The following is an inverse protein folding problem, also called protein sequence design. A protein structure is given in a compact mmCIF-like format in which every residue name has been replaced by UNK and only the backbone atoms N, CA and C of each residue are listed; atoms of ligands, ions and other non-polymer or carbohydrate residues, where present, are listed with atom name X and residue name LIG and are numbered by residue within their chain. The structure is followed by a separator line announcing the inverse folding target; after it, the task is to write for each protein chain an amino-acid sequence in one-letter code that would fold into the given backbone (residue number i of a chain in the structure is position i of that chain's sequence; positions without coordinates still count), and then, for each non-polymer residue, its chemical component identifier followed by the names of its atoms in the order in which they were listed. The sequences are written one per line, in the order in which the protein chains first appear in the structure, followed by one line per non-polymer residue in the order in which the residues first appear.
data_IF_390416387870
#
_entry.id   IF_390416387870
#
_cell.length_a   1.000
_cell.length_b   1.000
_cell.length_c   1.000
_cell.angle_alpha   90.00
_cell.angle_beta   90.00
_cell.angle_gamma   90.00
#
_symmetry.space_group_name_H-M   'P 1'
#
loop_
_entity.id
_entity.type
_entity.pdbx_description
1 polymer ?
#
# COMPACT_ATOMS: atom_id res chain seq x y z
N UNK A 1 -38.77 -4.88 33.49
CA UNK A 1 -38.40 -4.02 32.19
C UNK A 1 -37.94 -2.64 32.06
N UNK A 2 -36.77 -3.28 32.53
CA UNK A 2 -34.91 -2.70 32.92
C UNK A 2 -34.39 -4.03 32.03
N UNK A 3 -33.30 -3.60 30.54
CA UNK A 3 -32.47 -2.40 30.66
C UNK A 3 -32.38 -2.41 28.75
N UNK A 4 -32.34 -1.35 28.06
CA UNK A 4 -32.16 -1.23 26.73
C UNK A 4 -31.43 -0.08 26.34
N UNK A 5 -30.72 0.22 28.05
CA UNK A 5 -30.18 1.67 27.29
C UNK A 5 -28.72 1.75 28.35
N UNK A 6 -28.44 0.87 28.95
CA UNK A 6 -26.40 0.24 29.24
C UNK A 6 -26.21 -0.49 27.95
N UNK A 7 -27.02 -1.25 27.20
CA UNK A 7 -26.26 -2.08 26.28
C UNK A 7 -26.02 -1.05 24.91
N UNK A 8 -26.38 0.03 24.49
CA UNK A 8 -26.43 1.01 23.53
C UNK A 8 -25.20 1.97 24.01
N UNK A 9 -24.99 2.58 25.31
CA UNK A 9 -24.00 3.09 25.84
C UNK A 9 -22.31 2.40 25.62
N UNK A 10 -22.64 1.04 25.86
CA UNK A 10 -21.49 0.28 25.62
C UNK A 10 -20.80 0.32 24.43
N UNK A 11 -22.24 -0.01 23.54
CA UNK A 11 -21.31 -0.40 21.81
C UNK A 11 -21.17 1.54 21.36
N UNK A 12 -21.88 2.37 21.84
CA UNK A 12 -21.55 3.86 21.45
C UNK A 12 -20.05 3.74 21.94
N UNK A 13 -19.28 3.26 23.03
CA UNK A 13 -18.14 3.68 23.38
C UNK A 13 -17.49 2.92 23.02
N UNK A 14 -17.58 1.53 22.71
CA UNK A 14 -16.79 0.33 21.84
C UNK A 14 -16.70 1.69 20.14
N UNK A 15 -17.73 1.50 19.16
CA UNK A 15 -17.43 2.32 18.80
C UNK A 15 -16.82 3.85 18.33
N UNK A 16 -16.97 4.47 19.59
CA UNK A 16 -15.85 5.52 19.32
C UNK A 16 -14.57 5.00 20.14
N UNK A 17 -14.23 4.38 20.63
CA UNK A 17 -12.72 3.49 20.33
C UNK A 17 -12.30 3.26 19.65
N UNK A 18 -12.81 2.54 18.52
CA UNK A 18 -12.99 2.40 17.14
C UNK A 18 -12.57 3.29 15.75
N UNK A 19 -13.71 4.05 16.23
CA UNK A 19 -12.97 5.60 16.02
C UNK A 19 -11.99 6.45 16.39
N UNK A 20 -11.75 6.37 17.56
CA UNK A 20 -10.87 7.22 18.11
C UNK A 20 -9.19 6.42 17.95
N UNK A 21 -8.99 5.09 17.65
CA UNK A 21 -7.96 4.47 16.82
C UNK A 21 -7.79 4.64 15.61
N UNK A 22 -8.85 5.06 14.65
CA UNK A 22 -8.63 5.30 13.27
C UNK A 22 -8.42 6.85 12.86
N UNK A 23 -8.04 7.66 14.03
CA UNK A 23 -8.17 9.19 13.59
C UNK A 23 -6.53 9.50 13.59
N UNK A 24 -5.65 8.71 14.06
CA UNK A 24 -4.51 9.00 14.78
C UNK A 24 -3.40 9.35 13.69
N UNK A 25 -3.38 9.41 12.07
CA UNK A 25 -2.29 9.31 11.14
C UNK A 25 -2.55 10.47 10.39
N UNK A 26 -3.96 11.40 10.12
CA UNK A 26 -4.16 12.03 9.22
C UNK A 26 -3.57 13.52 9.26
N UNK A 27 -2.24 13.65 10.28
CA UNK A 27 -1.85 14.81 10.84
C UNK A 27 -0.49 15.45 9.99
N UNK A 28 0.15 14.90 9.10
CA UNK A 28 1.43 15.15 8.51
C UNK A 28 1.72 14.80 6.99
N UNK A 29 0.67 14.70 6.26
CA UNK A 29 1.06 14.43 4.59
C UNK A 29 0.08 15.59 3.84
N UNK A 30 -0.08 16.27 4.23
CA UNK A 30 -0.54 17.21 3.68
C UNK A 30 0.28 18.74 3.31
N UNK A 31 1.41 18.86 2.65
CA UNK A 31 1.25 20.28 1.59
C UNK A 31 2.72 20.24 1.12
N UNK A 32 2.38 19.70 -0.54
CA UNK A 32 4.05 20.15 -1.45
C UNK A 32 2.67 20.26 -2.63
N UNK A 33 2.39 21.80 -2.77
CA UNK A 33 2.27 22.55 -3.73
C UNK A 33 3.20 23.54 -3.36
N UNK A 34 4.39 22.66 -4.67
CA UNK A 34 5.52 23.99 -4.65
C UNK A 34 4.52 24.15 -6.51
N UNK A 35 4.91 25.80 -6.32
CA UNK A 35 4.41 26.65 -7.78
C UNK A 35 5.43 26.45 -8.99
N UNK A 36 5.13 26.14 -9.92
CA UNK A 36 5.68 26.26 -11.50
C UNK A 36 6.42 27.80 -11.43
N UNK A 37 7.93 27.93 -11.05
CA UNK A 37 8.14 28.95 -11.78
C UNK A 37 9.45 28.58 -12.93
N UNK A 38 8.93 29.29 -14.34
CA UNK A 38 9.99 29.20 -15.46
C UNK A 38 11.09 30.20 -15.11
N UNK A 39 12.48 29.87 -15.22
CA UNK A 39 13.81 30.33 -15.23
C UNK A 39 14.68 29.55 -15.73
N UNK A 40 15.65 30.40 -16.93
CA UNK A 40 16.69 29.90 -17.76
C UNK A 40 17.79 29.22 -16.99
N UNK A 41 18.44 28.30 -17.97
CA UNK A 41 19.86 27.95 -18.07
C UNK A 41 20.75 28.06 -17.23
N UNK A 42 21.95 27.26 -16.74
CA UNK A 42 23.18 26.72 -16.20
C UNK A 42 23.22 26.20 -16.43
N UNK A 43 24.43 25.69 -16.98
CA UNK A 43 25.31 24.39 -17.00
C UNK A 43 25.85 24.12 -16.07
N UNK A 44 25.39 23.62 -14.87
CA UNK A 44 26.81 23.23 -13.89
C UNK A 44 26.11 22.07 -13.18
N UNK A 45 26.99 20.75 -12.70
CA UNK A 45 26.84 19.57 -12.42
C UNK A 45 25.84 19.99 -11.34
N UNK A 46 24.27 19.92 -10.97
CA UNK A 46 23.52 19.64 -9.75
C UNK A 46 24.24 18.37 -9.32
N UNK A 47 24.71 18.18 -8.27
CA UNK A 47 25.12 16.87 -7.37
C UNK A 47 23.71 17.56 -6.89
N UNK A 48 22.90 16.67 -6.97
CA UNK A 48 21.40 16.28 -6.18
C UNK A 48 22.04 16.32 -4.92
N UNK A 49 22.04 17.23 -3.84
CA UNK A 49 22.35 16.40 -2.24
C UNK A 49 20.68 15.87 -2.02
N UNK A 50 20.63 15.08 -2.20
CA UNK A 50 19.65 14.69 -2.23
C UNK A 50 19.17 14.02 -0.35
N UNK A 51 18.65 15.57 0.04
CA UNK A 51 17.66 15.09 1.76
C UNK A 51 16.92 15.54 1.08
N UNK A 52 15.97 14.77 0.10
CA UNK A 52 14.48 15.03 0.02
C UNK A 52 13.93 14.28 1.74
N UNK A 53 13.26 15.22 2.30
CA UNK A 53 13.05 14.72 3.58
C UNK A 53 12.07 13.51 3.28
N UNK A 54 12.03 12.27 4.21
CA UNK A 54 11.02 11.63 3.86
C UNK A 54 10.35 11.41 5.10
N UNK A 55 9.35 11.19 5.74
CA UNK A 55 8.10 11.00 6.59
C UNK A 55 8.43 9.44 7.36
N UNK A 56 8.79 8.82 8.49
CA UNK A 56 8.89 7.97 9.00
C UNK A 56 6.85 7.49 9.64
N UNK A 57 6.73 6.30 9.45
CA UNK A 57 5.96 5.83 10.49
C UNK A 57 6.02 4.59 11.08
N UNK A 58 6.00 5.00 12.32
CA UNK A 58 6.22 3.97 13.20
C UNK A 58 5.37 3.34 13.75
N UNK A 59 4.72 1.57 13.13
CA UNK A 59 3.54 1.35 13.70
C UNK A 59 4.10 0.34 15.07
N UNK A 60 3.03 0.50 15.73
CA UNK A 60 3.14 -0.23 17.02
C UNK A 60 3.40 -1.58 17.06
N UNK A 61 3.79 -2.09 18.04
CA UNK A 61 3.33 -4.00 18.20
C UNK A 61 1.89 -4.23 17.77
N UNK A 62 1.78 -5.54 17.50
CA UNK A 62 0.22 -5.98 16.96
C UNK A 62 -0.52 -4.70 16.04
N UNK A 63 -0.43 -3.70 15.81
CA UNK A 63 -0.90 -2.85 14.82
C UNK A 63 -0.77 -2.86 13.57
N UNK A 64 -1.38 -2.22 12.68
CA UNK A 64 -1.36 -1.89 11.22
C UNK A 64 -1.30 -0.28 10.35
N UNK A 65 -0.55 -0.17 9.62
CA UNK A 65 -0.76 0.88 8.96
C UNK A 65 -1.46 0.91 7.71
N UNK A 66 -2.54 1.46 7.70
CA UNK A 66 -3.37 1.09 6.41
C UNK A 66 -3.38 2.67 5.43
N UNK A 67 -2.95 2.70 4.25
CA UNK A 67 -3.61 3.55 3.24
C UNK A 67 -3.82 2.86 1.74
N UNK A 68 -5.34 3.93 1.82
CA UNK A 68 -5.75 4.10 0.35
C UNK A 68 -5.26 5.17 -0.35
N UNK A 69 -4.85 4.96 -1.74
CA UNK A 69 -4.37 5.50 -2.60
C UNK A 69 -5.59 5.39 -3.80
N UNK A 70 -6.02 6.93 -3.74
CA UNK A 70 -7.06 7.34 -4.82
C UNK A 70 -6.61 7.48 -6.38
N UNK A 71 -7.74 7.79 -7.40
CA UNK A 71 -7.79 8.25 -8.35
C UNK A 71 -6.94 9.48 -8.17
N UNK A 72 -5.57 10.09 -8.93
CA UNK A 72 -5.04 11.28 -9.33
C UNK A 72 -4.50 11.39 -7.92
N UNK A 73 -4.37 10.45 -6.81
CA UNK A 73 -3.10 10.54 -5.31
C UNK A 73 -2.33 10.18 -5.79
N UNK A 74 -1.77 11.04 -4.80
CA UNK A 74 0.25 10.62 -5.17
C UNK A 74 0.67 10.39 -3.34
N UNK A 75 0.92 9.01 -3.28
CA UNK A 75 1.78 8.54 -2.06
C UNK A 75 3.18 8.63 -2.20
N UNK A 76 3.71 9.41 -1.39
CA UNK A 76 5.73 9.49 -2.11
C UNK A 76 6.08 10.10 -0.57
N UNK A 77 7.39 9.63 -0.74
CA UNK A 77 8.73 9.94 0.19
C UNK A 77 8.11 8.97 1.80
N UNK A 78 8.32 8.03 2.10
CA UNK A 78 7.37 7.23 3.40
C UNK A 78 8.32 5.85 3.64
N UNK A 79 9.29 6.29 5.03
CA UNK A 79 9.44 5.02 5.73
C UNK A 79 8.46 4.61 6.39
N UNK A 80 7.56 3.33 6.32
CA UNK A 80 6.38 2.13 7.32
C UNK A 80 7.94 1.61 7.89
N UNK A 81 7.51 1.58 8.76
CA UNK A 81 8.72 0.76 10.38
C UNK A 81 8.04 -0.15 11.23
N UNK A 82 8.14 -1.17 10.35
CA UNK A 82 6.98 -2.47 11.09
C UNK A 82 8.01 -3.17 11.95
N UNK A 83 9.07 -2.43 12.59
CA UNK A 83 9.72 -3.38 13.38
C UNK A 83 9.73 -3.72 14.75
N UNK A 84 8.34 -3.07 15.21
CA UNK A 84 7.52 -3.87 16.37
C UNK A 84 6.89 -5.21 16.25
N UNK A 85 7.00 -6.45 17.02
CA UNK A 85 6.36 -7.35 17.30
C UNK A 85 4.73 -7.27 16.67
N UNK A 86 4.80 -8.64 15.36
CA UNK A 86 3.34 -8.24 14.87
C UNK A 86 2.85 -6.94 14.41
N UNK A 87 3.87 -5.82 13.64
CA UNK A 87 3.66 -4.55 13.11
C UNK A 87 3.33 -4.78 12.16
N UNK A 88 2.56 -4.46 10.81
CA UNK A 88 1.98 -4.72 9.88
C UNK A 88 1.60 -3.51 8.95
N UNK A 89 1.62 -3.58 7.15
CA UNK A 89 1.56 -2.82 6.67
C UNK A 89 0.17 -3.06 5.85
N UNK A 90 -0.46 -2.46 4.57
CA UNK A 90 -1.95 -2.07 4.10
C UNK A 90 -1.74 -1.26 3.51
N UNK A 91 -1.37 -1.44 1.90
CA UNK A 91 -1.61 -0.30 0.70
C UNK A 91 -2.38 -0.75 -0.13
N UNK A 92 -3.47 -0.23 -0.28
CA UNK A 92 -4.29 -0.15 -1.59
C UNK A 92 -4.37 1.22 -2.57
N UNK A 93 -3.96 1.08 -3.74
CA UNK A 93 -3.61 1.64 -4.72
C UNK A 93 -5.01 1.35 -5.86
N UNK A 94 -6.28 2.34 -5.89
CA UNK A 94 -6.70 2.09 -7.28
C UNK A 94 -7.19 3.14 -7.76
N UNK A 95 -8.09 2.65 -8.82
CA UNK A 95 -8.80 3.88 -9.60
C UNK A 95 -7.84 4.40 -10.79
N UNK A 96 -7.79 5.68 -11.04
CA UNK A 96 -7.09 6.22 -12.39
C UNK A 96 -5.88 7.09 -12.11
N UNK A 97 -4.85 7.05 -12.83
CA UNK A 97 -3.62 8.08 -12.69
C UNK A 97 -3.30 8.52 -11.19
N UNK A 98 -2.78 7.25 -10.30
CA UNK A 98 -2.41 7.02 -8.79
C UNK A 98 -0.44 6.85 -8.59
N UNK A 99 -0.22 7.37 -8.35
CA UNK A 99 1.36 7.43 -8.08
C UNK A 99 1.82 6.02 -6.52
N UNK A 100 2.11 5.52 -6.12
CA UNK A 100 2.88 4.89 -5.48
C UNK A 100 4.34 5.31 -5.83
N UNK A 101 5.41 6.20 -4.67
CA UNK A 101 7.13 6.76 -5.41
C UNK A 101 8.04 6.77 -3.68
N UNK A 102 9.11 6.23 -3.89
CA UNK A 102 9.69 6.11 -2.77
C UNK A 102 9.14 5.84 -1.26
N UNK A 103 9.10 4.54 -1.38
CA UNK A 103 8.20 4.60 -0.56
C UNK A 103 8.89 2.82 0.29
N UNK A 104 9.27 2.78 1.38
CA UNK A 104 10.20 1.92 2.32
C UNK A 104 9.25 0.86 3.27
N UNK A 105 9.63 -0.07 3.93
CA UNK A 105 9.06 -0.79 4.63
C UNK A 105 10.60 -1.21 5.28
N UNK A 106 10.27 -1.13 5.96
CA UNK A 106 11.61 -1.64 7.23
C UNK A 106 10.98 -2.56 8.41
N UNK A 107 11.45 -3.54 8.63
CA UNK A 107 11.48 -4.34 9.42
C UNK A 107 10.74 -5.76 8.79
N UNK A 108 10.58 -7.00 9.61
CA UNK A 108 10.13 -8.00 9.31
C UNK A 108 8.73 -8.52 9.47
N UNK A 109 8.19 -8.73 8.21
CA UNK A 109 6.81 -9.39 8.72
C UNK A 109 6.45 -10.65 8.79
N UNK A 110 6.44 -10.45 10.35
CA UNK A 110 6.06 -11.90 10.96
C UNK A 110 4.95 -12.53 11.32
N UNK A 111 3.73 -12.28 10.31
CA UNK A 111 2.29 -12.46 10.37
C UNK A 111 2.14 -13.62 9.46
N UNK A 112 2.35 -14.70 9.82
CA UNK A 112 1.95 -15.96 8.85
C UNK A 112 0.78 -16.42 7.96
N UNK A 113 -0.14 -15.59 7.81
CA UNK A 113 -1.37 -15.78 7.64
C UNK A 113 -1.59 -15.50 5.95
N UNK A 114 -2.29 -15.81 5.35
CA UNK A 114 -2.31 -15.54 3.60
C UNK A 114 -2.92 -14.02 3.92
N UNK A 115 -1.91 -13.51 3.27
CA UNK A 115 -2.17 -11.72 3.07
C UNK A 115 -1.50 -10.96 1.59
N UNK A 116 -2.13 -9.81 1.47
CA UNK A 116 -1.73 -8.86 0.05
C UNK A 116 -1.13 -7.59 0.47
N UNK A 117 -0.25 -7.43 1.30
CA UNK A 117 -0.33 -5.98 1.67
C UNK A 117 -0.19 -4.84 1.04
N UNK A 118 0.10 -5.17 -0.21
CA UNK A 118 -0.08 -4.61 -1.58
C UNK A 118 -1.06 -4.55 -2.45
N UNK A 119 -2.16 -3.88 -2.59
CA UNK A 119 -2.95 -4.36 -3.19
C UNK A 119 -3.32 -3.27 -4.61
N UNK A 120 -3.15 -3.71 -5.97
CA UNK A 120 -3.06 -2.04 -6.97
C UNK A 120 -4.03 -3.28 -7.81
N UNK A 121 -4.84 -2.06 -8.84
CA UNK A 121 -5.71 -1.94 -10.12
C UNK A 121 -5.61 -1.11 -10.68
N UNK A 122 -5.70 -0.47 -12.00
CA UNK A 122 -5.56 0.60 -12.62
C UNK A 122 -6.88 0.43 -13.34
N UNK A 123 -8.00 1.61 -13.58
CA UNK A 123 -8.63 1.19 -14.45
C UNK A 123 -8.41 1.57 -15.90
N UNK A 124 -9.36 1.46 -17.02
CA UNK A 124 -9.60 1.36 -18.48
C UNK A 124 -9.25 2.22 -18.67
N UNK A 125 -8.04 2.66 -19.83
CA UNK A 125 -7.51 3.52 -20.28
C UNK A 125 -6.30 4.68 -19.11
N UNK A 126 -6.23 4.25 -18.34
CA UNK A 126 -5.45 5.04 -16.99
C UNK A 126 -4.22 4.29 -16.59
N UNK A 127 -3.41 5.23 -16.14
CA UNK A 127 -1.97 4.75 -15.60
C UNK A 127 -1.96 4.71 -14.24
N UNK A 128 -1.32 3.59 -13.57
CA UNK A 128 -0.60 3.47 -12.20
C UNK A 128 0.37 3.34 -12.03
N UNK A 129 1.37 3.83 -11.19
CA UNK A 129 3.05 3.69 -10.59
C UNK A 129 3.30 3.39 -9.55
N UNK A 130 4.01 2.45 -9.48
CA UNK A 130 4.81 1.58 -7.95
C UNK A 130 5.79 2.20 -8.63
N UNK A 131 6.97 2.78 -8.04
CA UNK A 131 8.20 3.42 -8.28
C UNK A 131 8.86 3.39 -7.07
N UNK A 132 9.92 3.08 -7.37
CA UNK A 132 11.08 2.89 -6.05
C UNK A 132 10.57 2.44 -4.93
N UNK A 133 9.41 0.96 -4.75
CA UNK A 133 9.44 0.24 -3.53
C UNK A 133 9.85 -0.32 -2.39
N UNK A 134 10.58 -0.42 -1.72
CA UNK A 134 11.59 -1.28 -0.82
C UNK A 134 10.61 -2.23 0.04
N UNK A 135 10.64 -3.67 0.31
CA UNK A 135 10.13 -4.40 1.41
C UNK A 135 11.21 -5.35 1.05
N UNK A 136 12.63 -5.27 1.31
CA UNK A 136 13.46 -5.82 1.31
C UNK A 136 13.75 -6.83 2.99
N UNK A 137 13.56 -6.52 3.62
CA UNK A 137 13.77 -7.10 4.93
C UNK A 137 11.96 -8.77 4.94
N UNK A 138 11.36 -8.52 3.98
CA UNK A 138 10.44 -9.59 3.57
C UNK A 138 9.31 -10.05 4.63
N UNK A 139 8.79 -11.39 4.55
CA UNK A 139 8.36 -12.21 5.21
C UNK A 139 8.51 -13.48 5.75
N UNK A 140 10.05 -13.69 5.68
CA UNK A 140 10.58 -14.79 5.69
C UNK A 140 9.90 -16.29 6.57
N UNK A 141 9.10 -16.71 5.85
CA UNK A 141 8.41 -17.82 6.25
C UNK A 141 8.21 -19.08 5.13
N UNK A 142 8.53 -19.92 5.59
CA UNK A 142 7.74 -21.37 4.46
C UNK A 142 6.16 -21.54 4.21
N UNK A 143 5.75 -21.22 4.91
CA UNK A 143 4.17 -21.37 4.53
C UNK A 143 3.33 -20.79 3.34
N UNK A 144 2.64 -21.56 2.81
CA UNK A 144 2.28 -21.83 1.42
C UNK A 144 0.56 -22.09 1.23
N UNK A 145 -0.28 -21.13 1.03
CA UNK A 145 -0.11 -19.76 0.79
C UNK A 145 0.52 -18.66 1.67
N UNK A 146 1.21 -17.83 1.79
CA UNK A 146 1.45 -16.87 2.60
C UNK A 146 1.45 -15.38 2.34
N UNK A 147 2.24 -14.69 2.70
CA UNK A 147 2.18 -13.28 2.12
C UNK A 147 2.87 -12.83 0.59
N UNK A 148 1.97 -11.94 0.03
CA UNK A 148 2.60 -11.82 -1.67
C UNK A 148 2.61 -10.19 -1.02
N UNK A 149 3.89 -10.02 -1.85
CA UNK A 149 4.30 -8.89 -1.80
C UNK A 149 3.62 -7.58 -2.48
N UNK A 150 3.04 -7.96 -3.86
CA UNK A 150 2.04 -7.01 -4.41
C UNK A 150 1.56 -8.01 -5.41
N UNK A 151 0.20 -7.66 -4.66
CA UNK A 151 -1.31 -8.37 -5.50
C UNK A 151 -1.92 -7.07 -6.86
N UNK A 152 -2.01 -7.71 -7.50
CA UNK A 152 -3.23 -7.06 -8.67
C UNK A 152 -3.95 -7.31 -8.73
N UNK A 153 -5.05 -6.63 -8.36
CA UNK A 153 -6.82 -7.35 -8.89
C UNK A 153 -7.03 -8.18 -9.88
N UNK A 154 -7.71 -8.42 -10.33
CA UNK A 154 -8.55 -9.10 -11.19
C UNK A 154 -8.84 -8.40 -12.22
N UNK A 155 -9.55 -7.14 -11.69
CA UNK A 155 -9.98 -5.86 -12.28
C UNK A 155 -9.22 -5.04 -12.84
N UNK A 156 -8.18 -5.20 -12.83
CA UNK A 156 -7.08 -4.41 -13.44
C UNK A 156 -7.52 -3.84 -14.89
N UNK A 157 -7.43 -2.93 -15.70
CA UNK A 157 -7.94 -2.98 -17.21
C UNK A 157 -7.13 -2.14 -17.80
N UNK A 158 -6.36 -0.55 -16.66
CA UNK A 158 -5.26 0.48 -17.54
C UNK A 158 -3.78 -0.49 -17.74
N UNK A 159 -2.84 0.55 -17.24
CA UNK A 159 -1.55 0.07 -17.49
C UNK A 159 -0.80 0.51 -15.94
N UNK A 160 -0.10 -0.50 -15.47
CA UNK A 160 0.36 -0.73 -14.22
C UNK A 160 2.40 -0.66 -14.82
N UNK A 161 2.53 0.23 -14.08
CA UNK A 161 4.27 0.52 -14.07
C UNK A 161 4.68 0.04 -12.97
N UNK A 162 5.46 -0.75 -12.70
CA UNK A 162 6.04 -1.52 -11.30
C UNK A 162 7.63 -0.85 -11.68
N UNK A 163 8.35 -0.06 -11.23
CA UNK A 163 10.00 0.15 -11.45
C UNK A 163 10.74 0.47 -10.12
N UNK A 164 12.22 0.09 -10.76
CA UNK A 164 12.96 0.15 -9.34
C UNK A 164 12.36 -0.60 -7.99
N UNK A 165 11.72 -1.24 -7.98
CA UNK A 165 11.01 -2.44 -6.98
C UNK A 165 11.71 -3.19 -6.31
N UNK A 166 12.02 -3.80 -5.02
CA UNK A 166 12.70 -4.84 -4.10
C UNK A 166 11.70 -4.92 -3.46
N UNK A 167 11.22 -6.37 -3.94
CA UNK A 167 11.05 -7.22 -2.71
C UNK A 167 11.59 -8.30 -2.60
N UNK A 168 12.08 -8.82 -1.71
CA UNK A 168 12.87 -10.16 -1.16
C UNK A 168 11.99 -10.49 -0.30
N UNK A 169 12.11 -12.11 0.42
CA UNK A 169 11.58 -13.13 1.09
C UNK A 169 10.47 -13.72 1.19
N UNK A 170 9.48 -13.67 0.92
CA UNK A 170 8.16 -14.02 0.60
C UNK A 170 7.79 -15.61 0.29
N UNK A 171 7.13 -15.83 1.50
CA UNK A 171 6.74 -17.34 0.92
C UNK A 171 6.01 -17.60 0.04
N UNK A 172 5.04 -16.67 -0.90
CA UNK A 172 4.25 -16.73 -1.83
C UNK A 172 5.04 -16.24 -2.76
N UNK A 173 3.87 -15.26 -4.07
CA UNK A 173 4.81 -14.58 -4.73
C UNK A 173 5.06 -12.80 -4.20
N UNK A 174 6.21 -12.61 -4.85
CA UNK A 174 6.55 -11.40 -4.42
C UNK A 174 5.99 -10.39 -5.32
N UNK A 175 5.42 -10.44 -6.47
CA UNK A 175 4.56 -9.99 -7.49
C UNK A 175 3.50 -10.80 -7.92
N UNK A 176 2.31 -10.61 -7.66
CA UNK A 176 1.43 -11.91 -8.22
C UNK A 176 0.36 -10.65 -9.25
N UNK A 177 0.10 -10.74 -10.71
CA UNK A 177 -0.94 -9.74 -11.38
C UNK A 177 -2.03 -10.98 -11.81
N UNK A 178 -3.10 -11.03 -11.15
CA UNK A 178 -4.21 -12.17 -11.19
C UNK A 178 -4.74 -11.62 -12.43
N UNK A 179 -4.40 -12.83 -13.59
CA UNK A 179 -5.34 -13.19 -14.95
C UNK A 179 -5.92 -12.03 -15.45
N UNK A 180 -4.70 -11.25 -15.83
CA UNK A 180 -5.48 -10.05 -17.09
C UNK A 180 -6.72 -10.61 -17.74
N UNK A 181 -7.16 -10.10 -18.15
CA UNK A 181 -8.30 -10.62 -19.14
C UNK A 181 -8.95 -11.99 -18.63
N UNK A 182 -9.24 -12.38 -17.99
CA UNK A 182 -10.04 -13.16 -17.56
C UNK A 182 -11.59 -12.71 -17.26
N UNK A 183 -12.40 -13.53 -17.61
CA UNK A 183 -14.21 -13.35 -18.29
C UNK A 183 -14.87 -12.66 -16.92
N UNK A 184 -15.93 -12.05 -16.84
CA UNK A 184 -16.40 -11.64 -15.73
C UNK A 184 -17.21 -13.18 -15.32
N UNK A 185 -17.78 -13.95 -16.48
CA UNK A 185 -18.39 -15.17 -16.17
C UNK A 185 -17.19 -16.57 -16.09
N UNK A 186 -17.07 -17.27 -15.39
CA UNK A 186 -16.44 -18.78 -15.15
C UNK A 186 -16.78 -19.61 -16.33
N UNK A 187 -17.02 -18.78 -17.51
CA UNK A 187 -17.91 -19.68 -18.66
C UNK A 187 -16.41 -19.87 -19.76
N UNK A 188 -15.20 -20.01 -19.59
CA UNK A 188 -14.26 -20.69 -20.30
C UNK A 188 -14.36 -22.36 -20.52
N UNK A 189 -14.83 -23.09 -21.41
CA UNK A 189 -14.51 -24.29 -21.63
C UNK A 189 -12.92 -24.65 -21.06
N UNK A 190 -12.35 -25.39 -20.63
CA UNK A 190 -11.13 -25.56 -20.46
C UNK A 190 -11.08 -26.25 -22.21
N UNK A 191 -9.06 -25.91 -22.75
CA UNK A 191 -9.09 -26.45 -23.92
C UNK A 191 -9.03 -27.56 -24.01
N UNK A 192 -10.01 -28.01 -24.90
CA UNK A 192 -9.91 -30.01 -24.94
C UNK A 192 -8.37 -30.36 -24.94
N UNK A 193 -7.96 -31.24 -23.61
CA UNK A 193 -6.68 -31.87 -23.77
C UNK A 193 -6.73 -33.36 -23.89
#
# INVERSE_FOLDING_TARGET
MTDRREDVADDIERVDRIRLGRRSYLGALGASAIATTVGLAGTGGATATGSEDYDVVKVPAGDRFEKVVSSGERFENVLIDISAEGATFDIEATGSDWVVRNVGIKGVWDQYEKREPFRAAVDRGSTGRIENFYFADGAPDDAYPGVTGIYVYRNHAGTLRIDRTNIQDMPDNAIYASTPGYPDTDEYPLPEG
#
